data_IF_280755460408
#
_entry.id   IF_280755460408
#
_cell.length_a   1.000
_cell.length_b   1.000
_cell.length_c   1.000
_cell.angle_alpha   90.00
_cell.angle_beta   90.00
_cell.angle_gamma   90.00
#
_symmetry.space_group_name_H-M   'P 1'
#
loop_
_entity.id
_entity.type
_entity.pdbx_description
1 polymer ?
#
# COMPACT_ATOMS: atom_id res chain seq x y z
N UNK A 1 4.39 22.13 1.59
CA UNK A 1 5.68 22.25 1.77
C UNK A 1 6.53 21.60 0.81
N UNK A 2 8.08 21.82 0.72
CA UNK A 2 8.66 21.14 -0.37
C UNK A 2 9.00 19.70 -0.36
N UNK A 3 9.37 18.70 -1.36
CA UNK A 3 9.70 17.43 -0.85
C UNK A 3 10.68 17.56 -0.02
N UNK A 4 11.68 18.39 0.36
CA UNK A 4 12.85 17.77 0.87
C UNK A 4 12.69 18.09 2.43
N UNK A 5 11.82 19.19 2.58
CA UNK A 5 10.89 19.47 3.85
C UNK A 5 10.05 18.16 4.43
N UNK A 6 8.89 17.39 3.23
CA UNK A 6 8.93 16.05 3.86
C UNK A 6 9.03 14.48 4.15
N UNK A 7 10.87 14.87 3.36
CA UNK A 7 11.39 13.67 3.62
C UNK A 7 12.12 14.12 4.92
N UNK A 8 12.81 15.53 5.83
CA UNK A 8 13.10 15.68 6.97
C UNK A 8 12.56 15.52 7.73
N UNK A 9 10.84 15.63 7.38
CA UNK A 9 9.84 15.54 8.48
C UNK A 9 9.47 13.82 8.26
N UNK A 10 9.45 13.22 7.38
CA UNK A 10 9.10 11.95 8.06
C UNK A 10 10.49 11.25 8.35
N UNK A 11 11.99 11.70 8.24
CA UNK A 11 13.04 11.08 8.89
C UNK A 11 12.45 11.67 10.35
N UNK A 12 12.44 12.68 10.66
CA UNK A 12 12.45 13.12 12.39
C UNK A 12 11.14 12.80 12.93
N UNK A 13 10.05 12.08 12.18
CA UNK A 13 9.01 11.46 13.02
C UNK A 13 9.48 9.65 13.30
N UNK A 14 10.45 9.70 12.53
CA UNK A 14 11.24 7.84 12.67
C UNK A 14 12.07 7.92 13.59
N UNK A 15 12.89 9.26 14.27
CA UNK A 15 13.52 9.18 14.74
C UNK A 15 13.11 9.44 16.45
N UNK A 16 12.18 9.90 16.33
CA UNK A 16 11.10 10.24 17.79
C UNK A 16 10.39 8.92 18.14
N UNK A 17 10.02 8.33 16.64
CA UNK A 17 9.24 6.62 17.22
C UNK A 17 10.28 5.86 17.93
N UNK A 18 11.39 5.91 17.27
CA UNK A 18 12.46 4.72 17.75
C UNK A 18 13.06 5.46 19.30
N UNK A 19 13.21 6.91 19.17
CA UNK A 19 13.08 7.16 20.78
C UNK A 19 12.00 6.71 21.57
N UNK A 20 11.06 6.96 21.34
CA UNK A 20 9.92 6.89 22.35
C UNK A 20 9.88 5.07 22.73
N UNK A 21 10.29 3.93 21.38
CA UNK A 21 10.43 2.41 21.93
C UNK A 21 11.55 2.49 23.02
N UNK A 22 13.29 3.06 22.27
CA UNK A 22 13.99 2.68 23.26
C UNK A 22 13.45 3.40 24.57
N UNK A 23 12.75 4.46 24.26
CA UNK A 23 12.49 5.07 26.24
C UNK A 23 11.50 4.31 27.14
N UNK A 24 10.72 3.56 26.28
CA UNK A 24 9.70 2.66 27.10
C UNK A 24 10.55 1.32 27.35
N UNK A 25 11.25 0.72 26.59
CA UNK A 25 12.41 -0.52 27.17
C UNK A 25 13.09 0.01 28.44
N UNK A 26 13.74 1.72 28.49
CA UNK A 26 14.34 1.93 29.66
C UNK A 26 13.31 1.80 30.51
N UNK A 27 12.08 2.85 30.49
CA UNK A 27 11.40 3.08 31.64
C UNK A 27 11.11 1.77 31.97
N UNK A 28 10.40 0.20 31.69
CA UNK A 28 10.95 -0.50 31.75
C UNK A 28 11.26 -1.55 32.70
N UNK A 29 12.56 -1.05 32.00
CA UNK A 29 13.77 -2.49 33.06
C UNK A 29 14.43 -1.35 33.65
N UNK A 30 14.11 0.24 34.30
CA UNK A 30 14.77 0.74 35.57
C UNK A 30 14.44 2.07 34.97
N UNK A 31 15.32 3.16 35.83
CA UNK A 31 15.13 4.90 35.46
C UNK A 31 15.68 5.70 34.40
N UNK A 32 15.43 6.11 33.55
CA UNK A 32 15.60 6.94 32.93
C UNK A 32 17.05 7.64 33.43
N UNK A 33 17.95 7.82 32.52
CA UNK A 33 19.48 8.69 33.13
C UNK A 33 19.26 10.41 32.68
N UNK A 34 17.58 10.69 32.62
CA UNK A 34 16.98 11.84 32.02
C UNK A 34 15.52 11.74 32.46
N UNK A 35 14.81 13.13 31.79
CA UNK A 35 13.34 13.55 32.70
C UNK A 35 12.64 12.36 31.91
N UNK A 36 11.90 11.74 32.67
CA UNK A 36 10.95 10.61 31.89
C UNK A 36 9.77 11.49 31.26
N UNK A 37 9.57 12.75 31.25
CA UNK A 37 8.76 13.50 30.44
C UNK A 37 9.26 14.04 28.75
N UNK A 38 10.15 13.60 28.58
CA UNK A 38 10.79 13.49 27.22
C UNK A 38 10.04 12.50 26.17
N UNK A 39 9.42 11.78 26.92
CA UNK A 39 9.00 10.43 26.60
C UNK A 39 7.19 11.66 25.90
N UNK A 40 6.91 11.99 26.36
CA UNK A 40 5.77 12.19 26.27
C UNK A 40 5.75 13.24 25.45
N UNK A 41 7.01 14.36 25.68
CA UNK A 41 7.39 15.34 24.44
C UNK A 41 7.83 15.00 23.10
N UNK A 42 8.08 13.53 23.16
CA UNK A 42 8.43 12.88 21.81
C UNK A 42 6.93 12.52 21.43
N UNK A 43 6.17 11.70 21.99
CA UNK A 43 4.83 11.83 21.42
C UNK A 43 4.20 12.59 21.11
N UNK A 44 4.02 13.74 21.79
CA UNK A 44 3.58 15.15 21.34
C UNK A 44 4.16 15.78 19.85
N UNK A 45 5.40 15.47 19.81
CA UNK A 45 6.07 15.59 18.35
C UNK A 45 5.93 15.27 17.52
N UNK A 46 5.52 13.72 17.31
CA UNK A 46 5.33 12.62 16.51
C UNK A 46 3.94 13.03 16.37
N UNK A 47 2.73 13.58 16.64
CA UNK A 47 1.14 13.25 16.63
C UNK A 47 1.17 14.99 16.16
N UNK A 48 2.08 16.41 16.15
CA UNK A 48 2.16 17.52 15.84
C UNK A 48 2.63 17.54 14.11
N UNK A 49 3.78 16.24 14.24
CA UNK A 49 4.12 16.41 12.86
C UNK A 49 3.27 15.86 12.26
N UNK A 50 2.74 14.57 12.13
CA UNK A 50 1.64 14.25 11.70
C UNK A 50 0.64 14.66 11.45
N UNK A 51 0.21 15.83 12.29
CA UNK A 51 -1.09 16.72 12.12
C UNK A 51 -0.72 17.74 10.49
N UNK A 52 0.77 18.26 11.09
CA UNK A 52 1.20 18.82 10.24
C UNK A 52 1.12 18.89 8.59
N UNK A 53 1.90 17.46 8.43
CA UNK A 53 1.93 16.74 7.40
C UNK A 53 0.70 16.70 6.71
N UNK A 54 -0.29 15.96 7.57
CA UNK A 54 -1.53 15.65 6.96
C UNK A 54 -2.37 16.87 6.50
N UNK A 55 -2.31 18.34 7.11
CA UNK A 55 -2.91 19.38 6.91
C UNK A 55 -1.88 20.23 5.35
N UNK A 56 -0.97 20.06 5.47
CA UNK A 56 -0.06 20.53 4.28
C UNK A 56 -0.92 19.46 2.81
N UNK A 57 -0.63 18.25 3.09
CA UNK A 57 -1.80 17.25 2.08
C UNK A 57 -2.91 17.82 1.89
N UNK A 58 -3.77 18.20 2.48
CA UNK A 58 -5.13 18.59 2.10
C UNK A 58 -4.96 19.75 1.89
N UNK A 59 -4.12 20.78 2.48
CA UNK A 59 -4.47 21.96 1.76
C UNK A 59 -3.60 21.74 0.09
N UNK A 60 -2.96 20.98 -0.26
CA UNK A 60 -2.32 21.15 -1.59
C UNK A 60 -3.34 20.13 -2.35
N UNK A 61 -3.93 19.42 -2.18
CA UNK A 61 -5.23 18.25 -2.42
C UNK A 61 -6.33 19.30 -2.89
N UNK A 62 -6.36 20.83 -2.31
CA UNK A 62 -7.55 21.73 -2.68
C UNK A 62 -6.91 22.64 -3.71
N UNK A 63 -5.22 22.92 -3.55
CA UNK A 63 -4.93 23.44 -4.63
C UNK A 63 -5.05 22.97 -6.22
N UNK A 64 -4.59 21.68 -6.11
CA UNK A 64 -4.05 21.26 -7.30
C UNK A 64 -5.03 20.47 -7.23
N UNK A 65 -5.80 20.17 -8.69
CA UNK A 65 -6.34 19.19 -9.45
C UNK A 65 -6.22 18.21 -10.31
N UNK A 66 -4.99 17.73 -10.06
CA UNK A 66 -4.07 16.62 -10.72
C UNK A 66 -5.17 15.81 -11.75
N UNK A 67 -4.97 15.97 -12.84
CA UNK A 67 -5.46 15.15 -14.12
C UNK A 67 -5.58 13.68 -13.64
N UNK A 68 -6.67 13.23 -14.25
CA UNK A 68 -7.13 11.64 -14.28
C UNK A 68 -5.95 11.06 -15.32
N UNK A 69 -5.10 10.16 -14.94
CA UNK A 69 -4.26 9.26 -15.88
C UNK A 69 -4.84 8.19 -16.32
N UNK A 70 -5.29 7.68 -17.61
CA UNK A 70 -5.95 6.75 -18.27
C UNK A 70 -4.68 5.20 -18.19
N UNK A 71 -4.65 4.18 -17.64
CA UNK A 71 -3.57 3.07 -17.84
C UNK A 71 -4.50 2.03 -18.00
N UNK A 72 -3.94 0.70 -18.45
CA UNK A 72 -4.37 -0.80 -18.26
C UNK A 72 -4.99 -1.04 -17.13
N UNK A 73 -5.90 -1.98 -16.86
CA UNK A 73 -6.33 -2.92 -15.56
C UNK A 73 -4.51 -3.53 -14.81
N UNK A 74 -4.06 -3.73 -13.89
CA UNK A 74 -3.40 -4.66 -13.15
C UNK A 74 -3.34 -5.80 -13.15
N UNK A 75 -4.66 -6.16 -13.66
CA UNK A 75 -5.23 -7.78 -13.81
C UNK A 75 -6.24 -8.19 -14.69
N UNK A 76 -6.01 -9.52 -14.64
CA UNK A 76 -7.13 -10.54 -15.92
C UNK A 76 -8.39 -11.22 -14.92
N UNK A 77 -9.13 -11.33 -15.42
CA UNK A 77 -10.52 -12.31 -14.68
C UNK A 77 -11.41 -11.18 -14.28
N UNK A 78 -11.43 -12.03 -13.25
CA UNK A 78 -12.92 -11.18 -12.31
C UNK A 78 -12.84 -11.05 -11.42
N UNK A 79 -12.99 -9.32 -11.22
CA UNK A 79 -12.58 -8.75 -9.52
C UNK A 79 -13.61 -7.64 -8.95
N UNK A 80 -13.37 -7.58 -7.67
CA UNK A 80 -14.29 -6.71 -6.94
C UNK A 80 -13.70 -5.64 -6.33
N UNK A 81 -13.97 -4.36 -5.87
CA UNK A 81 -13.12 -3.13 -5.20
C UNK A 81 -13.44 -3.26 -3.40
N UNK A 82 -12.47 -2.94 -2.61
CA UNK A 82 -12.59 -2.51 -1.03
C UNK A 82 -12.95 -1.61 -0.67
N UNK A 83 -11.58 -1.12 -0.96
CA UNK A 83 -11.24 0.26 -0.92
C UNK A 83 -11.00 0.85 -2.34
N UNK A 84 -12.01 2.29 -3.00
CA UNK A 84 -11.67 2.51 -3.87
C UNK A 84 -11.78 4.44 -3.98
N UNK A 85 -11.17 4.95 -4.39
CA UNK A 85 -11.01 6.47 -4.87
C UNK A 85 -12.42 6.90 -5.12
N UNK A 86 -13.09 6.13 -6.37
CA UNK A 86 -14.49 6.45 -6.84
C UNK A 86 -15.45 6.70 -5.46
N UNK A 87 -15.43 6.30 -4.33
CA UNK A 87 -16.51 6.43 -3.22
C UNK A 87 -16.26 6.99 -2.17
N UNK A 88 -14.50 7.20 -2.20
CA UNK A 88 -13.86 8.71 -0.83
C UNK A 88 -12.33 8.69 -1.30
N UNK A 89 -12.24 10.12 -1.38
CA UNK A 89 -10.79 10.67 -1.24
C UNK A 89 -10.22 11.79 0.14
N UNK A 90 -9.49 10.65 0.68
CA UNK A 90 -8.61 9.75 -0.22
C UNK A 90 -9.12 8.18 0.63
N UNK A 91 -9.13 7.17 -0.54
CA UNK A 91 -9.48 5.95 -0.34
C UNK A 91 -9.19 5.13 1.21
N UNK A 92 -8.60 5.25 1.04
CA UNK A 92 -7.78 4.48 2.80
C UNK A 92 -7.52 5.63 3.67
N UNK A 93 -8.06 6.29 4.06
CA UNK A 93 -8.43 7.44 4.80
C UNK A 93 -7.01 8.46 5.13
N UNK A 94 -5.93 8.14 4.32
CA UNK A 94 -4.66 8.78 4.19
C UNK A 94 -4.18 9.31 3.25
N UNK A 95 -3.49 10.17 3.09
CA UNK A 95 -2.39 10.76 2.10
C UNK A 95 -0.84 10.08 1.75
N UNK A 96 -0.42 9.73 3.21
CA UNK A 96 0.91 9.22 3.21
C UNK A 96 0.75 8.31 1.89
N UNK A 97 2.02 7.71 2.19
CA UNK A 97 2.62 6.74 0.96
C UNK A 97 1.88 6.98 -0.60
N UNK A 98 1.62 8.25 -0.60
CA UNK A 98 0.69 8.47 -2.21
C UNK A 98 -0.36 7.74 -2.03
N UNK A 99 -0.65 7.41 -1.34
CA UNK A 99 -2.50 6.22 -1.35
C UNK A 99 -3.74 7.25 -1.50
N UNK A 100 -3.42 8.11 -1.63
CA UNK A 100 -4.97 9.35 -1.96
C UNK A 100 -5.86 8.73 -2.59
N UNK A 101 -5.35 8.12 -4.06
CA UNK A 101 -6.22 7.68 -5.21
C UNK A 101 -6.06 6.10 -4.97
N UNK A 102 -5.12 5.31 -3.91
CA UNK A 102 -4.84 4.19 -4.05
C UNK A 102 -6.76 3.03 -4.33
N UNK A 103 -6.28 2.17 -4.82
CA UNK A 103 -7.40 1.18 -4.90
C UNK A 103 -7.28 -0.23 -4.36
N UNK A 104 -7.70 -1.13 -3.69
CA UNK A 104 -7.70 -2.36 -3.06
C UNK A 104 -8.80 -3.34 -4.33
N UNK A 105 -8.63 -4.38 -4.42
CA UNK A 105 -9.38 -5.13 -5.33
C UNK A 105 -8.78 -6.74 -4.89
N UNK A 106 -9.59 -7.52 -4.91
CA UNK A 106 -9.76 -9.07 -4.65
C UNK A 106 -10.54 -10.18 -5.78
N UNK A 107 -9.72 -10.51 -6.08
CA UNK A 107 -10.34 -11.83 -6.99
C UNK A 107 -11.74 -12.68 -6.58
N UNK A 108 -12.72 -12.83 -8.01
CA UNK A 108 -13.82 -13.61 -6.96
C UNK A 108 -13.97 -14.32 -8.50
N UNK A 109 -13.43 -15.39 -8.64
CA UNK A 109 -13.57 -16.05 -9.64
C UNK A 109 -14.92 -16.84 -10.08
N UNK A 110 -15.05 -17.18 -10.91
CA UNK A 110 -16.53 -17.39 -11.63
C UNK A 110 -16.67 -19.51 -10.79
N UNK A 111 -15.85 -19.69 -11.01
CA UNK A 111 -15.78 -20.84 -10.85
C UNK A 111 -14.71 -21.02 -9.39
N UNK A 112 -14.87 -21.95 -7.78
CA UNK A 112 -14.07 -22.46 -7.11
C UNK A 112 -14.81 -21.87 -5.76
N UNK A 113 -13.94 -21.90 -4.62
CA UNK A 113 -14.07 -21.31 -3.52
C UNK A 113 -13.87 -19.63 -3.43
N UNK A 114 -15.27 -19.24 -3.02
CA UNK A 114 -14.98 -17.61 -3.38
C UNK A 114 -13.98 -17.30 -1.96
N UNK A 115 -14.11 -15.67 -1.75
CA UNK A 115 -13.66 -14.97 -0.87
C UNK A 115 -13.96 -15.60 0.24
N UNK A 116 -13.00 -15.63 2.12
CA UNK A 116 -13.41 -16.29 2.71
C UNK A 116 -14.65 -14.61 3.72
N UNK A 117 -15.56 -15.27 4.28
CA UNK A 117 -15.95 -14.00 4.89
C UNK A 117 -15.35 -13.16 6.42
N UNK A 118 -15.36 -11.95 6.22
CA UNK A 118 -14.88 -11.50 7.94
C UNK A 118 -15.54 -12.61 9.10
N UNK A 119 -14.23 -12.84 10.44
CA UNK A 119 -15.02 -13.61 11.05
C UNK A 119 -14.71 -12.43 12.31
N UNK A 120 -16.20 -12.82 13.30
CA UNK A 120 -15.85 -11.70 14.31
C UNK A 120 -14.90 -12.41 15.70
N UNK A 121 -14.62 -13.70 15.41
CA UNK A 121 -13.64 -14.23 16.44
C UNK A 121 -12.65 -15.59 15.96
N UNK A 122 -13.44 -16.20 15.12
CA UNK A 122 -12.54 -17.54 14.86
C UNK A 122 -12.74 -17.54 13.56
N UNK A 123 -12.10 -18.03 12.16
CA UNK A 123 -10.64 -18.55 12.91
C UNK A 123 -10.16 -17.09 13.34
N UNK A 124 -8.89 -17.07 14.34
CA UNK A 124 -8.19 -16.11 14.42
C UNK A 124 -7.43 -14.90 13.08
N UNK A 125 -7.24 -16.42 12.08
CA UNK A 125 -6.43 -15.92 11.03
C UNK A 125 -6.45 -16.88 10.11
N UNK A 126 -6.48 -16.73 8.66
CA UNK A 126 -6.59 -17.91 7.72
C UNK A 126 -5.16 -17.95 6.81
N UNK A 127 -4.46 -19.18 6.25
CA UNK A 127 -3.85 -18.94 5.19
C UNK A 127 -3.89 -18.64 4.09
N UNK A 128 -2.95 -17.65 3.52
CA UNK A 128 -2.76 -17.07 2.48
C UNK A 128 -3.53 -17.71 0.97
N UNK A 129 -3.56 -18.87 1.14
CA UNK A 129 -4.31 -19.98 -0.02
C UNK A 129 -5.87 -20.30 -0.13
N UNK A 130 -6.25 -19.40 1.59
CA UNK A 130 -7.90 -19.60 1.27
C UNK A 130 -8.43 -18.16 0.49
N UNK A 131 -7.74 -17.52 0.18
CA UNK A 131 -8.22 -16.02 -0.81
C UNK A 131 -7.52 -16.50 -2.18
N UNK A 132 -8.94 -16.29 -3.19
CA UNK A 132 -8.38 -16.56 -4.53
C UNK A 132 -7.37 -15.40 -4.79
N UNK A 133 -6.97 -14.10 -4.53
CA UNK A 133 -6.76 -13.12 -5.16
C UNK A 133 -4.90 -13.59 -4.52
N UNK A 134 -4.51 -14.24 -3.92
CA UNK A 134 -3.22 -15.07 -3.80
C UNK A 134 -2.68 -15.90 -4.40
N UNK A 135 -1.61 -15.23 -5.52
CA UNK A 135 -0.93 -16.01 -6.53
C UNK A 135 -1.45 -15.58 -7.42
N UNK A 136 -2.72 -14.44 -7.93
CA UNK A 136 -3.06 -14.04 -8.82
C UNK A 136 -2.09 -13.19 -10.07
N UNK A 137 -1.78 -13.23 -11.04
CA UNK A 137 -0.92 -12.43 -11.64
C UNK A 137 -1.00 -10.94 -11.37
N UNK A 138 0.34 -9.82 -11.86
CA UNK A 138 0.18 -8.82 -11.54
C UNK A 138 0.77 -8.20 -12.66
N UNK A 139 0.02 -7.62 -13.46
CA UNK A 139 0.31 -6.84 -14.89
C UNK A 139 0.97 -5.68 -15.15
N UNK A 140 1.97 -5.23 -15.65
CA UNK A 140 2.46 -3.73 -16.33
C UNK A 140 0.95 -2.97 -17.00
N UNK A 141 0.74 -1.87 -16.12
CA UNK A 141 -0.37 -1.03 -16.51
C UNK A 141 0.01 -0.05 -17.48
N UNK A 142 1.08 0.03 -18.13
CA UNK A 142 2.01 0.46 -19.18
C UNK A 142 3.24 0.53 -19.46
N UNK A 143 3.59 0.62 -20.75
CA UNK A 143 5.32 0.54 -20.34
C UNK A 143 5.83 1.28 -19.77
N UNK A 144 6.57 0.93 -19.26
CA UNK A 144 7.74 1.35 -18.11
C UNK A 144 8.74 0.76 -18.30
N UNK A 145 9.92 1.88 -17.08
CA UNK A 145 10.80 1.60 -16.73
C UNK A 145 10.56 1.30 -15.15
N UNK A 146 11.62 0.08 -14.73
CA UNK A 146 10.98 -0.29 -13.24
C UNK A 146 12.63 0.41 -12.70
N UNK A 147 11.70 1.14 -11.61
CA UNK A 147 12.47 2.06 -10.54
C UNK A 147 12.66 1.36 -9.33
N UNK A 148 11.89 0.75 -8.71
CA UNK A 148 11.89 -0.15 -7.23
C UNK A 148 11.58 -1.42 -7.30
N UNK A 149 12.08 -2.43 -6.98
CA UNK A 149 11.51 -3.50 -6.86
C UNK A 149 12.38 -4.45 -5.50
N UNK A 150 11.07 -4.75 -4.75
CA UNK A 150 11.55 -5.44 -3.19
C UNK A 150 10.39 -6.84 -3.46
N UNK A 151 11.30 -7.57 -2.81
CA UNK A 151 10.66 -8.81 -2.74
C UNK A 151 10.88 -9.77 -1.68
N UNK A 152 12.04 -9.66 -0.72
CA UNK A 152 12.01 -10.05 0.70
C UNK A 152 11.57 -10.04 1.62
N UNK A 153 10.22 -9.76 1.97
CA UNK A 153 9.37 -9.57 3.03
C UNK A 153 8.35 -11.18 2.93
N UNK A 154 8.33 -11.44 4.34
CA UNK A 154 7.25 -12.58 4.22
C UNK A 154 5.38 -12.69 4.29
N UNK A 155 5.58 -12.67 3.42
CA UNK A 155 3.53 -12.76 3.55
C UNK A 155 3.01 -13.55 5.00
N UNK A 156 1.99 -13.00 5.51
CA UNK A 156 1.79 -13.25 6.74
C UNK A 156 0.40 -14.21 6.78
N UNK A 157 -0.19 -14.54 7.66
CA UNK A 157 -1.48 -14.95 7.74
C UNK A 157 -2.25 -13.64 7.53
N UNK A 158 -3.74 -14.16 7.04
CA UNK A 158 -4.91 -13.09 7.17
C UNK A 158 -4.85 -12.45 8.61
N UNK A 159 -5.31 -10.96 8.58
CA UNK A 159 -6.01 -10.57 9.59
C UNK A 159 -7.25 -10.45 9.58
N UNK A 160 -7.94 -11.03 8.76
CA UNK A 160 -9.53 -10.55 8.25
C UNK A 160 -10.48 -11.51 9.11
N UNK A 161 -10.52 -11.05 10.87
CA UNK A 161 -11.02 -11.41 11.95
C UNK A 161 -10.56 -9.98 12.35
N UNK A 162 -12.09 -9.73 14.01
CA UNK A 162 -11.96 -8.70 14.66
C UNK A 162 -10.33 -9.04 15.65
N UNK A 163 -10.23 -10.00 15.88
CA UNK A 163 -8.89 -10.22 16.79
C UNK A 163 -7.84 -9.96 15.87
N UNK A 164 -7.85 -10.37 14.56
CA UNK A 164 -6.96 -10.12 13.66
C UNK A 164 -6.59 -9.11 13.32
N UNK A 165 -7.72 -8.01 13.37
CA UNK A 165 -7.34 -6.60 13.18
C UNK A 165 -7.28 -5.90 14.41
N UNK A 166 -7.57 -6.56 15.50
CA UNK A 166 -7.09 -5.81 16.65
C UNK A 166 -5.19 -6.01 17.03
N UNK A 167 -5.08 -7.27 16.84
CA UNK A 167 -3.66 -7.31 16.44
C UNK A 167 -3.06 -6.61 15.98
N UNK A 168 -3.76 -6.17 14.20
CA UNK A 168 -3.53 -5.70 13.27
C UNK A 168 -2.56 -4.18 13.60
N UNK A 169 -3.34 -3.59 14.83
CA UNK A 169 -3.48 -1.77 15.25
C UNK A 169 -2.88 -1.86 16.37
N UNK A 170 -2.95 -3.04 17.47
CA UNK A 170 -2.15 -3.05 18.36
C UNK A 170 -0.73 -3.22 18.78
N UNK A 171 -0.38 -4.49 17.81
CA UNK A 171 0.76 -4.84 18.17
C UNK A 171 1.66 -4.67 16.75
N UNK A 172 1.18 -5.16 15.74
CA UNK A 172 1.94 -4.79 14.20
C UNK A 172 2.00 -3.25 13.72
N UNK A 173 1.03 -2.29 14.17
CA UNK A 173 1.35 -0.90 13.77
C UNK A 173 2.19 -0.16 14.33
N UNK A 174 2.73 -0.05 15.41
CA UNK A 174 3.83 0.55 16.02
C UNK A 174 5.40 -0.06 15.56
N UNK A 175 5.30 -1.70 15.61
CA UNK A 175 6.39 -1.99 14.90
C UNK A 175 6.36 -1.43 13.43
N UNK A 176 5.24 -1.57 12.18
CA UNK A 176 5.26 -1.51 11.16
C UNK A 176 5.54 -0.02 10.44
N UNK A 177 5.34 0.78 11.72
CA UNK A 177 5.51 2.46 11.52
C UNK A 177 7.19 2.91 11.57
N UNK A 178 7.66 2.36 12.75
CA UNK A 178 9.26 1.83 13.11
C UNK A 178 10.18 2.14 11.90
N UNK A 179 9.58 0.97 11.06
CA UNK A 179 9.68 0.25 9.60
C UNK A 179 9.61 1.65 8.47
N UNK A 180 8.93 2.43 8.48
CA UNK A 180 8.80 3.30 7.44
C UNK A 180 7.64 2.88 6.59
N UNK A 181 7.60 3.54 5.12
CA UNK A 181 6.50 3.39 4.13
C UNK A 181 7.45 1.70 3.86
N UNK A 182 8.27 1.51 3.35
CA UNK A 182 8.78 0.40 3.02
C UNK A 182 8.28 -1.39 3.91
N UNK A 183 7.83 -1.01 5.15
CA UNK A 183 7.09 -1.88 6.24
C UNK A 183 5.51 -1.93 6.00
N UNK A 184 4.93 -0.68 5.29
CA UNK A 184 3.69 -0.85 5.22
C UNK A 184 3.48 -1.55 4.09
N UNK A 185 3.90 -0.89 2.62
CA UNK A 185 3.65 -1.38 1.46
C UNK A 185 3.97 -2.70 1.46
N UNK A 186 5.40 -3.46 2.21
CA UNK A 186 6.03 -4.63 2.02
C UNK A 186 6.55 -4.82 1.19
N UNK A 187 6.25 -6.36 0.03
CA UNK A 187 6.87 -6.65 -1.10
C UNK A 187 6.53 -5.28 -2.21
N UNK A 188 7.12 -4.72 -3.00
CA UNK A 188 6.36 -4.08 -4.33
C UNK A 188 7.03 -3.84 -5.30
N UNK A 189 6.28 -2.93 -6.64
CA UNK A 189 7.00 -2.55 -7.91
C UNK A 189 7.06 -1.45 -7.85
N UNK A 190 8.13 -0.21 -8.00
CA UNK A 190 7.07 1.08 -8.50
C UNK A 190 8.11 1.11 -10.19
N UNK A 191 7.11 1.19 -10.94
CA UNK A 191 7.16 1.37 -12.68
C UNK A 191 7.12 3.19 -12.58
N UNK A 192 8.24 3.90 -13.41
CA UNK A 192 8.56 5.03 -13.51
C UNK A 192 7.25 4.90 -15.40
N UNK A 193 5.76 5.39 -15.83
CA UNK A 193 5.16 4.86 -16.63
C UNK A 193 5.03 6.64 -17.58
N UNK A 194 6.33 7.59 -17.22
CA UNK A 194 6.57 8.52 -17.67
C UNK A 194 5.59 9.88 -17.30
N UNK A 195 6.63 11.11 -17.78
CA UNK A 195 5.36 12.57 -17.53
C UNK A 195 5.58 12.53 -15.84
N UNK A 196 6.19 11.77 -15.48
CA UNK A 196 6.33 11.73 -13.60
C UNK A 196 5.38 11.41 -12.56
N UNK A 197 4.87 10.28 -13.32
CA UNK A 197 3.58 9.32 -12.62
C UNK A 197 4.66 8.31 -12.76
N UNK A 198 4.43 7.63 -11.36
CA UNK A 198 4.61 6.81 -11.10
C UNK A 198 3.52 5.24 -10.65
N UNK A 199 3.84 4.16 -10.97
CA UNK A 199 2.76 3.21 -10.60
C UNK A 199 3.43 2.14 -9.74
N UNK A 200 2.70 2.02 -8.42
CA UNK A 200 2.88 1.20 -7.40
C UNK A 200 1.61 -0.08 -7.00
N UNK A 201 2.89 -1.56 -6.66
CA UNK A 201 1.66 -2.69 -6.85
C UNK A 201 2.59 -2.76 -5.17
N UNK A 202 1.69 -3.06 -4.23
CA UNK A 202 2.02 -3.16 -3.15
C UNK A 202 1.20 -4.68 -2.77
N UNK A 203 2.08 -5.33 -1.34
CA UNK A 203 1.82 -6.68 -0.86
C UNK A 203 1.89 -7.87 -2.37
N UNK A 204 3.00 -7.66 -2.42
CA UNK A 204 3.51 -8.75 -3.07
C UNK A 204 4.04 -10.20 -2.74
N UNK A 205 3.60 -10.75 -3.11
CA UNK A 205 3.92 -12.38 -2.83
C UNK A 205 5.63 -12.58 -2.94
N UNK A 206 5.94 -12.68 -1.98
CA UNK A 206 7.54 -13.14 -1.63
C UNK A 206 7.83 -14.12 -2.47
N UNK A 207 9.22 -13.67 -2.88
CA UNK A 207 9.95 -14.44 -4.25
C UNK A 207 8.95 -14.79 -5.21
N UNK A 208 8.22 -13.77 -6.09
CA UNK A 208 7.52 -13.73 -6.82
C UNK A 208 7.70 -12.39 -8.09
N UNK A 209 8.67 -11.45 -7.85
CA UNK A 209 8.99 -10.88 -8.79
C UNK A 209 9.60 -11.03 -10.05
N UNK A 210 9.23 -11.31 -11.14
CA UNK A 210 10.12 -11.66 -12.11
C UNK A 210 10.45 -10.61 -13.06
N UNK A 211 11.03 -9.49 -12.28
CA UNK A 211 11.49 -8.04 -12.98
C UNK A 211 12.62 -7.31 -11.64
N UNK A 212 13.70 -6.70 -11.73
CA UNK A 212 14.04 -5.75 -10.61
C UNK A 212 14.70 -4.06 -11.37
N UNK A 213 14.81 -3.58 -10.37
CA UNK A 213 15.36 -2.18 -11.12
C UNK A 213 16.35 -2.08 -12.11
N UNK A 214 15.74 -1.20 -13.14
CA UNK A 214 16.28 -0.91 -14.27
C UNK A 214 16.03 -1.49 -15.61
N UNK A 215 15.32 -2.79 -15.65
CA UNK A 215 14.40 -3.50 -15.94
C UNK A 215 13.34 -2.30 -16.81
N UNK A 216 13.03 -2.53 -18.41
CA UNK A 216 11.96 -2.08 -18.91
C UNK A 216 10.84 -3.07 -19.33
N UNK A 217 9.46 -2.82 -19.16
CA UNK A 217 8.59 -3.59 -19.06
C UNK A 217 7.92 -3.00 -20.02
N UNK A 218 6.72 -3.84 -20.69
CA UNK A 218 5.78 -3.58 -21.65
C UNK A 218 4.62 -3.48 -20.70
N UNK A 219 3.18 -2.67 -21.24
CA UNK A 219 2.05 -3.19 -21.21
C UNK A 219 1.63 -4.63 -21.40
N UNK A 220 1.00 -5.50 -19.94
CA UNK A 220 0.34 -6.95 -19.95
C UNK A 220 1.57 -7.67 -19.56
N UNK A 221 2.78 -6.86 -19.10
CA UNK A 221 3.71 -8.10 -18.96
C UNK A 221 3.50 -8.64 -17.11
N UNK A 222 3.91 -9.61 -17.60
CA UNK A 222 3.87 -10.23 -15.62
C UNK A 222 4.85 -9.66 -14.97
N UNK A 223 4.55 -8.54 -13.96
CA UNK A 223 5.59 -8.17 -13.28
C UNK A 223 6.22 -9.28 -11.44
N UNK A 224 5.23 -10.46 -11.15
CA UNK A 224 5.06 -11.21 -10.18
C UNK A 224 3.77 -11.46 -9.98
N UNK A 225 3.22 -11.62 -8.53
CA UNK A 225 2.09 -12.19 -8.32
C UNK A 225 1.73 -11.78 -6.57
N UNK A 226 0.24 -11.29 -6.75
CA UNK A 226 -0.72 -10.93 -5.36
C UNK A 226 -0.22 -11.83 -4.38
N UNK A 227 0.10 -10.83 -3.29
CA UNK A 227 0.75 -11.11 -1.95
C UNK A 227 0.14 -11.27 -0.68
N UNK A 228 0.66 -11.16 0.75
CA UNK A 228 -0.39 -10.46 1.80
C UNK A 228 1.03 -10.50 2.43
N UNK A 229 1.90 -9.56 1.98
CA UNK A 229 3.13 -8.70 2.37
C UNK A 229 3.10 -7.45 2.84
N UNK A 230 3.54 -6.70 4.01
CA UNK A 230 3.05 -5.98 4.13
C UNK A 230 2.25 -5.52 5.37
N UNK A 231 1.29 -3.99 5.45
CA UNK A 231 0.46 -3.99 6.48
C UNK A 231 -0.56 -3.99 5.43
N UNK A 232 -1.22 -5.55 5.42
CA UNK A 232 -2.89 -6.12 5.14
C UNK A 232 -3.31 -6.62 5.60
N UNK A 233 -4.58 -6.82 5.71
CA UNK A 233 -5.53 -7.69 6.30
C UNK A 233 -5.77 -9.03 5.80
N UNK A 234 -5.68 -9.27 4.58
CA UNK A 234 -5.78 -10.46 3.80
C UNK A 234 -5.09 -10.29 2.13
N UNK A 235 -4.62 -11.35 1.73
CA UNK A 235 -4.72 -11.09 -0.16
C UNK A 235 -5.56 -10.74 -1.01
N UNK A 236 -4.66 -9.27 -1.42
CA UNK A 236 -5.33 -8.18 -2.40
C UNK A 236 -4.50 -7.57 -3.00
N UNK A 237 -4.77 -6.87 -3.94
CA UNK A 237 -4.38 -5.91 -4.90
C UNK A 237 -4.64 -4.67 -4.40
N UNK A 238 -2.82 -3.94 -4.06
CA UNK A 238 -3.24 -2.97 -3.71
C UNK A 238 -2.67 -2.11 -4.99
N UNK A 239 -2.86 -1.05 -5.57
CA UNK A 239 -2.65 -0.44 -6.93
C UNK A 239 -2.92 0.98 -6.43
N UNK A 240 -2.32 1.91 -7.20
CA UNK A 240 -1.79 3.53 -7.17
C UNK A 240 -1.17 4.10 -7.91
N UNK A 241 -1.47 5.22 -8.00
CA UNK A 241 -0.24 6.05 -8.65
C UNK A 241 0.14 7.11 -8.02
N UNK A 242 1.38 7.73 -8.66
CA UNK A 242 2.27 8.83 -7.53
C UNK A 242 2.89 9.74 -8.43
N UNK A 243 3.20 10.90 -8.10
CA UNK A 243 3.80 12.02 -8.51
C UNK A 243 5.45 12.15 -8.27
N UNK A 244 5.80 11.00 -7.71
CA UNK A 244 7.04 10.44 -7.46
C UNK A 244 7.43 9.12 -6.95
N UNK A 245 8.64 8.92 -6.83
CA UNK A 245 9.07 6.95 -6.59
C UNK A 245 9.18 7.12 -5.39
N UNK A 246 9.58 8.01 -4.33
CA UNK A 246 9.89 7.94 -2.95
C UNK A 246 8.42 8.14 -2.03
N UNK A 247 8.01 6.60 -1.43
CA UNK A 247 6.90 6.06 -0.35
C UNK A 247 6.83 7.28 0.10
N UNK A 248 7.67 8.08 0.73
CA UNK A 248 7.35 8.61 2.30
C UNK A 248 6.86 10.13 1.56
N UNK A 249 7.32 10.64 -0.22
CA UNK A 249 7.02 11.96 -0.10
C UNK A 249 6.28 12.34 -1.11
N UNK A 250 6.20 10.84 -2.01
CA UNK A 250 5.09 10.80 -3.10
C UNK A 250 3.36 10.90 -2.29
N UNK A 251 2.70 11.73 -3.41
CA UNK A 251 0.92 12.23 -3.41
C UNK A 251 0.59 11.26 -3.97
N UNK A 252 -1.22 11.12 -3.60
CA UNK A 252 -1.38 9.90 -4.79
C UNK A 252 -1.52 11.04 -6.51
N UNK A 253 -1.99 10.15 -7.37
CA UNK A 253 -2.24 10.59 -8.74
C UNK A 253 -3.28 10.17 -9.02
N UNK A 254 -4.72 10.53 -9.53
CA UNK A 254 -6.03 10.22 -9.65
C UNK A 254 -5.62 9.20 -11.34
N UNK A 255 -6.22 8.15 -11.13
CA UNK A 255 -6.15 6.67 -12.71
C UNK A 255 -7.38 6.47 -13.23
N UNK A 256 -7.49 6.41 -13.79
CA UNK A 256 -8.62 5.38 -14.64
C UNK A 256 -8.37 4.21 -15.12
N UNK A 257 -8.92 2.94 -15.27
CA UNK A 257 -8.47 1.83 -16.15
C UNK A 257 -9.07 1.80 -17.59
N UNK A 258 -8.63 1.49 -18.43
CA UNK A 258 -9.37 1.63 -19.69
C UNK A 258 -10.47 0.52 -19.79
N UNK A 259 -11.13 0.78 -20.56
CA UNK A 259 -12.55 0.06 -20.53
C UNK A 259 -13.63 -0.39 -19.30
N UNK A 260 -12.59 -0.16 -18.05
CA UNK A 260 -13.23 -0.73 -16.75
C UNK A 260 -13.45 0.86 -16.23
N UNK A 261 -12.82 1.71 -16.15
CA UNK A 261 -12.58 2.63 -15.17
C UNK A 261 -12.15 2.74 -13.73
N UNK A 262 -12.67 3.26 -12.77
CA UNK A 262 -12.18 3.60 -11.59
C UNK A 262 -13.41 2.53 -10.77
N UNK A 263 -13.69 1.26 -10.58
CA UNK A 263 -14.61 0.67 -9.86
C UNK A 263 -15.20 0.82 -8.31
N UNK A 264 -16.65 1.44 -8.07
CA UNK A 264 -16.62 1.54 -6.42
C UNK A 264 -16.36 0.55 -5.61
N UNK A 265 -16.90 0.33 -4.34
CA UNK A 265 -16.41 -0.72 -2.97
C UNK A 265 -17.62 -1.25 -3.64
N UNK A 266 -17.20 -2.65 -3.69
CA UNK A 266 -17.99 -4.03 -3.96
C UNK A 266 -18.67 -3.89 -5.31
N UNK A 267 -18.30 -3.13 -6.38
CA UNK A 267 -18.09 -3.21 -7.77
C UNK A 267 -17.29 -4.33 -8.46
N UNK A 268 -18.27 -4.80 -9.31
CA UNK A 268 -17.76 -6.28 -10.16
C UNK A 268 -17.15 -5.69 -11.08
N UNK A 269 -16.36 -6.11 -11.67
CA UNK A 269 -15.74 -6.20 -12.83
C UNK A 269 -14.80 -7.31 -13.57
N UNK A 270 -14.71 -7.01 -14.90
CA UNK A 270 -14.16 -8.22 -15.73
C UNK A 270 -13.03 -7.83 -16.30
N UNK A 271 -11.71 -7.87 -16.73
CA UNK A 271 -10.67 -7.41 -17.43
C UNK A 271 -10.75 -8.34 -18.57
N UNK A 272 -10.35 -8.80 -19.65
CA UNK A 272 -10.53 -9.68 -20.45
C UNK A 272 -9.14 -9.97 -20.53
N UNK A 273 -8.59 -10.80 -20.58
CA UNK A 273 -7.54 -11.83 -21.50
C UNK A 273 -6.77 -11.57 -22.76
N UNK A 274 -6.02 -10.37 -22.90
CA UNK A 274 -6.19 -10.14 -24.38
C UNK A 274 -5.25 -11.55 -24.71
N UNK A 275 -5.92 -12.54 -25.90
CA UNK A 275 -5.59 -13.43 -26.66
C UNK A 275 -4.37 -12.52 -27.81
N UNK A 276 -3.15 -12.62 -26.87
CA UNK A 276 -2.06 -12.57 -28.19
C UNK A 276 -2.18 -13.34 -29.30
N UNK A 277 -2.89 -13.26 -30.43
CA UNK A 277 -2.64 -14.01 -31.65
C UNK A 277 -1.22 -14.57 -31.55
N UNK A 278 -1.34 -16.19 -31.43
CA UNK A 278 -0.41 -16.95 -31.89
C UNK A 278 0.17 -16.61 -33.15
N UNK A 279 1.60 -16.02 -33.53
CA UNK A 279 1.89 -15.84 -34.61
C UNK A 279 1.35 -17.44 -35.37
#
# INVERSE_FOLDING_TARGET
MSVGQRKAAALLQRLLLLFIAAHLIVVFTGDPPYPSWLGLAAAVGVFGLSFALGADARREAKASQPSTVEIEPPVTGRWSALNSPADKVPSHGTRSCGQAYAIDIVAEPADGPGRPAFAWLWPLARGNRAFPAFGAPLLAVADATVVHAEDGQRDHLSRNSLAGILYLIVVEGFGRSLGGARRIVGNHVILDIGEGTYAVYAHVKQGSLTVRAGDRVTVGQELGRCGNSGNSTEPHVHFQLMDGPDLDTARGVPFSWRGVGVPRNHEMFTVREETTPVP
#
